data_IF_995295624366
#
_entry.id   IF_995295624366
#
_cell.length_a   1.000
_cell.length_b   1.000
_cell.length_c   1.000
_cell.angle_alpha   90.00
_cell.angle_beta   90.00
_cell.angle_gamma   90.00
#
_symmetry.space_group_name_H-M   'P 1'
#
loop_
_entity.id
_entity.type
_entity.pdbx_description
1 polymer ?
#
# COMPACT_ATOMS: atom_id res chain seq x y z
N UNK A 1 -13.48 12.45 6.68
CA UNK A 1 -13.80 10.71 7.00
C UNK A 1 -14.99 10.49 6.08
N UNK A 2 -14.54 8.88 5.51
CA UNK A 2 -14.90 8.14 4.54
C UNK A 2 -15.74 7.66 5.29
N UNK A 3 -15.63 6.47 6.35
CA UNK A 3 -16.65 5.42 7.58
C UNK A 3 -17.25 6.77 8.48
N UNK A 4 -18.86 6.91 7.81
CA UNK A 4 -19.55 7.72 8.89
C UNK A 4 -20.35 6.94 9.70
N UNK A 5 -20.52 7.03 11.24
CA UNK A 5 -21.09 6.51 12.56
C UNK A 5 -22.79 7.01 11.98
N UNK A 6 -23.54 5.94 12.04
CA UNK A 6 -25.27 6.73 12.21
C UNK A 6 -25.58 6.75 13.91
N UNK A 7 -25.51 8.38 14.35
CA UNK A 7 -25.59 8.82 15.69
C UNK A 7 -27.29 8.14 16.26
N UNK A 8 -27.71 8.14 15.66
CA UNK A 8 -29.14 7.04 15.92
C UNK A 8 -29.21 5.00 16.26
N UNK A 9 -28.35 4.85 15.36
CA UNK A 9 -27.82 3.45 15.92
C UNK A 9 -26.23 3.16 15.75
N UNK A 10 -26.03 2.91 16.97
CA UNK A 10 -24.35 3.07 17.47
C UNK A 10 -23.75 1.79 16.50
N UNK A 11 -22.83 1.62 16.80
CA UNK A 11 -22.16 0.43 15.97
C UNK A 11 -22.82 0.48 14.15
N UNK A 12 -23.78 0.53 13.48
CA UNK A 12 -23.73 0.96 12.13
C UNK A 12 -23.48 2.11 11.41
N UNK A 13 -23.07 1.77 10.65
CA UNK A 13 -21.55 3.07 9.57
C UNK A 13 -22.39 2.94 8.25
N UNK A 14 -22.21 3.94 7.52
CA UNK A 14 -22.29 4.37 6.32
C UNK A 14 -21.51 5.00 5.57
N UNK A 15 -21.07 4.67 4.38
CA UNK A 15 -19.95 5.30 3.57
C UNK A 15 -20.20 6.53 3.00
N UNK A 16 -19.58 7.44 3.45
CA UNK A 16 -19.78 8.74 2.66
C UNK A 16 -20.56 9.31 1.28
N UNK A 17 -19.99 8.23 0.40
CA UNK A 17 -20.48 8.55 -1.14
C UNK A 17 -21.93 8.08 -0.87
N UNK A 18 -22.35 7.23 -0.23
CA UNK A 18 -23.70 6.72 0.01
C UNK A 18 -24.19 8.30 0.36
N UNK A 19 -23.96 8.39 1.47
CA UNK A 19 -24.37 9.79 1.84
C UNK A 19 -24.48 10.81 0.82
N UNK A 20 -23.50 11.03 -0.17
CA UNK A 20 -23.43 12.09 -0.73
C UNK A 20 -24.50 11.49 -1.65
N UNK A 21 -24.41 10.54 -2.40
CA UNK A 21 -25.22 10.16 -3.86
C UNK A 21 -26.99 10.00 -2.83
N UNK A 22 -27.07 9.73 -1.85
CA UNK A 22 -28.38 9.90 -1.27
C UNK A 22 -29.17 11.78 -1.18
N UNK A 23 -27.86 12.07 -1.16
CA UNK A 23 -28.53 13.84 -0.57
C UNK A 23 -28.37 15.03 -1.96
N UNK A 24 -28.01 13.86 -3.28
CA UNK A 24 -27.47 14.68 -4.50
C UNK A 24 -28.05 15.76 -4.81
N UNK A 25 -29.31 15.96 -5.00
CA UNK A 25 -30.25 16.81 -5.18
C UNK A 25 -30.24 18.23 -4.20
N UNK A 26 -29.94 17.90 -3.21
CA UNK A 26 -29.47 19.04 -2.50
C UNK A 26 -28.44 20.07 -2.47
N UNK A 27 -27.65 19.23 -3.11
CA UNK A 27 -26.14 19.80 -3.62
C UNK A 27 -26.73 20.27 -4.97
N UNK A 28 -27.26 19.63 -5.73
CA UNK A 28 -27.12 20.44 -6.98
C UNK A 28 -29.30 20.64 -7.07
N UNK A 29 -29.29 21.89 -6.46
CA UNK A 29 -30.86 22.08 -6.06
C UNK A 29 -31.57 22.49 -7.94
N UNK A 30 -30.79 23.35 -8.53
CA UNK A 30 -31.19 24.14 -10.14
C UNK A 30 -31.37 22.92 -11.00
N UNK A 31 -30.40 21.52 -10.67
CA UNK A 31 -30.46 20.60 -11.65
C UNK A 31 -31.29 19.17 -11.76
N UNK A 32 -32.29 18.65 -12.70
CA UNK A 32 -33.06 17.11 -12.81
C UNK A 32 -31.91 16.36 -13.02
N UNK A 33 -31.45 15.24 -12.12
CA UNK A 33 -30.51 14.18 -11.71
C UNK A 33 -30.98 12.98 -12.46
N UNK A 34 -30.35 12.97 -13.47
CA UNK A 34 -31.23 11.64 -14.45
C UNK A 34 -30.67 10.34 -14.12
N UNK A 35 -29.46 10.13 -13.70
CA UNK A 35 -28.62 9.08 -13.29
C UNK A 35 -27.19 9.78 -12.43
N UNK A 36 -27.00 8.55 -11.47
CA UNK A 36 -26.24 8.70 -10.40
C UNK A 36 -25.42 7.52 -10.02
N UNK A 37 -24.46 7.55 -9.79
CA UNK A 37 -23.62 6.51 -9.59
C UNK A 37 -22.24 7.02 -9.18
N UNK A 38 -21.34 5.78 -8.32
CA UNK A 38 -20.04 6.24 -7.80
C UNK A 38 -19.58 5.23 -9.08
N UNK A 39 -18.32 5.90 -9.67
CA UNK A 39 -17.55 5.69 -9.78
C UNK A 39 -15.72 5.71 -9.57
N UNK A 40 -15.37 4.50 -9.81
CA UNK A 40 -13.96 4.39 -9.95
C UNK A 40 -13.12 4.58 -11.34
N UNK A 41 -12.18 5.15 -11.67
CA UNK A 41 -11.50 4.45 -12.59
C UNK A 41 -10.13 3.87 -12.34
N UNK A 42 -9.85 3.18 -13.08
CA UNK A 42 -8.60 2.74 -12.86
C UNK A 42 -7.72 2.86 -14.17
N UNK A 43 -6.01 3.15 -13.68
CA UNK A 43 -5.87 3.77 -15.36
C UNK A 43 -4.35 3.21 -15.72
N UNK A 44 -3.87 3.32 -16.36
CA UNK A 44 -3.07 2.13 -16.93
C UNK A 44 -1.53 2.29 -15.87
N UNK A 45 -0.84 1.54 -15.81
CA UNK A 45 0.11 1.89 -14.28
C UNK A 45 2.07 1.90 -15.55
N UNK A 46 1.88 1.83 -16.70
CA UNK A 46 3.04 1.66 -17.08
C UNK A 46 3.45 3.00 -17.36
N UNK A 47 4.61 3.49 -17.17
CA UNK A 47 5.13 4.58 -17.05
C UNK A 47 6.67 4.30 -17.53
N UNK A 48 7.19 4.60 -18.40
CA UNK A 48 8.77 4.12 -18.82
C UNK A 48 9.17 5.25 -17.87
N UNK A 49 10.11 5.02 -17.10
CA UNK A 49 10.99 5.66 -16.37
C UNK A 49 12.12 6.23 -16.98
N UNK A 50 12.75 5.64 -18.22
CA UNK A 50 13.44 6.59 -19.11
C UNK A 50 13.27 7.50 -19.67
N UNK A 51 11.75 8.20 -20.08
CA UNK A 51 11.66 9.32 -20.36
C UNK A 51 11.61 10.53 -19.19
N UNK A 52 11.93 9.79 -18.07
CA UNK A 52 12.24 10.57 -16.80
C UNK A 52 13.48 10.59 -16.45
N UNK A 53 14.49 10.08 -16.88
CA UNK A 53 15.69 10.07 -16.53
C UNK A 53 16.78 11.16 -16.53
N UNK A 54 16.81 11.78 -15.57
CA UNK A 54 17.82 13.42 -16.11
C UNK A 54 18.71 12.80 -14.90
N UNK A 55 20.11 12.69 -14.97
CA UNK A 55 20.98 12.86 -14.60
C UNK A 55 21.45 14.00 -13.17
N UNK A 56 20.69 15.29 -13.87
CA UNK A 56 21.37 15.93 -12.62
C UNK A 56 19.86 16.48 -11.51
N UNK A 57 18.67 15.10 -11.58
CA UNK A 57 17.48 14.82 -10.57
C UNK A 57 17.85 14.32 -9.44
N UNK A 58 17.15 14.12 -8.51
CA UNK A 58 16.85 14.12 -7.25
C UNK A 58 16.08 13.22 -7.57
N UNK A 59 16.30 11.56 -7.13
CA UNK A 59 15.96 10.43 -7.22
C UNK A 59 14.10 10.89 -6.45
N UNK A 60 14.02 11.72 -5.55
CA UNK A 60 13.01 11.88 -4.94
C UNK A 60 11.76 12.77 -5.66
N UNK A 61 12.65 13.60 -6.18
CA UNK A 61 12.21 14.83 -7.44
C UNK A 61 11.41 14.09 -9.09
N UNK A 62 12.36 13.00 -8.98
CA UNK A 62 11.81 12.29 -10.67
C UNK A 62 10.99 11.19 -9.91
N UNK A 63 10.42 11.01 -8.91
CA UNK A 63 9.20 9.74 -8.33
C UNK A 63 8.43 10.29 -8.14
N UNK A 64 8.19 11.76 -7.80
CA UNK A 64 7.49 13.00 -7.78
C UNK A 64 6.72 13.04 -8.83
N UNK A 65 7.44 13.23 -9.66
CA UNK A 65 7.01 13.65 -11.15
C UNK A 65 6.48 12.33 -11.71
N UNK A 66 6.96 11.11 -11.66
CA UNK A 66 5.95 9.92 -11.74
C UNK A 66 4.92 9.91 -11.04
N UNK A 67 4.62 9.99 -9.82
CA UNK A 67 3.29 9.82 -9.24
C UNK A 67 2.08 10.89 -10.32
N UNK A 68 2.86 11.90 -10.78
CA UNK A 68 2.42 13.54 -10.71
C UNK A 68 2.05 12.88 -12.27
N UNK A 69 2.43 12.06 -13.20
CA UNK A 69 2.49 11.25 -14.61
C UNK A 69 1.08 10.72 -14.34
N UNK A 70 1.22 9.90 -13.28
CA UNK A 70 0.24 8.23 -13.24
C UNK A 70 -1.35 8.99 -13.05
N UNK A 71 -1.49 10.54 -12.51
CA UNK A 71 -2.80 10.75 -12.94
C UNK A 71 -3.13 10.92 -13.97
N UNK A 72 -2.62 11.52 -15.35
CA UNK A 72 -2.77 11.79 -16.64
C UNK A 72 -3.07 10.60 -17.51
N UNK A 73 -2.60 9.29 -17.22
CA UNK A 73 -2.31 8.02 -17.96
C UNK A 73 -3.99 7.48 -18.48
N UNK A 74 -3.81 6.90 -19.29
CA UNK A 74 -5.18 6.67 -20.13
C UNK A 74 -6.04 5.45 -19.33
N UNK A 75 -7.66 5.73 -18.95
CA UNK A 75 -7.81 5.13 -18.20
C UNK A 75 -8.17 3.03 -19.24
N UNK A 76 -7.75 2.15 -18.48
CA UNK A 76 -8.13 1.17 -18.48
C UNK A 76 -9.23 0.54 -17.96
N UNK A 77 -9.86 1.13 -17.07
CA UNK A 77 -11.22 0.20 -16.66
C UNK A 77 -12.38 1.06 -15.59
N UNK A 78 -12.88 1.17 -16.15
CA UNK A 78 -14.68 1.91 -15.30
C UNK A 78 -15.37 0.92 -14.30
N UNK A 79 -15.54 1.28 -12.81
CA UNK A 79 -16.31 0.77 -12.50
C UNK A 79 -17.42 1.42 -11.38
N UNK A 80 -18.80 0.96 -11.82
CA UNK A 80 -19.62 1.77 -11.51
C UNK A 80 -20.76 1.37 -10.10
N UNK A 81 -21.07 1.69 -9.24
CA UNK A 81 -21.41 1.16 -8.16
C UNK A 81 -23.23 0.32 -8.27
N UNK A 82 -23.85 1.85 -9.50
CA UNK A 82 -24.66 1.72 -9.87
C UNK A 82 -25.04 1.38 -11.74
N UNK A 83 -25.98 1.43 -11.71
CA UNK A 83 -25.87 0.88 -13.29
C UNK A 83 -26.87 2.09 -13.69
N UNK A 84 -26.28 2.60 -15.02
CA UNK A 84 -26.33 3.76 -15.44
C UNK A 84 -27.44 3.34 -17.37
N UNK A 85 -27.88 4.28 -17.58
CA UNK A 85 -28.27 3.90 -18.70
C UNK A 85 -27.29 4.27 -20.06
N UNK A 86 -27.67 3.83 -21.30
CA UNK A 86 -26.97 3.21 -22.09
C UNK A 86 -26.53 5.17 -22.87
N UNK A 87 -26.91 5.54 -23.11
CA UNK A 87 -27.29 7.14 -23.18
C UNK A 87 -25.55 7.70 -22.45
N UNK A 88 -26.42 7.35 -20.81
CA UNK A 88 -24.91 8.12 -20.30
C UNK A 88 -23.60 7.06 -20.33
N UNK A 89 -23.53 5.67 -20.56
CA UNK A 89 -22.48 5.20 -20.52
C UNK A 89 -21.54 5.69 -21.80
N UNK A 90 -22.38 5.28 -22.76
CA UNK A 90 -21.89 6.43 -24.15
C UNK A 90 -21.08 7.56 -23.48
N UNK A 91 -21.91 8.67 -23.12
CA UNK A 91 -21.28 10.10 -22.47
C UNK A 91 -19.76 9.73 -21.94
N UNK A 92 -19.81 8.93 -21.01
CA UNK A 92 -18.99 8.68 -19.85
C UNK A 92 -17.73 8.40 -20.46
N UNK A 93 -17.99 6.67 -21.62
CA UNK A 93 -17.23 6.40 -22.16
C UNK A 93 -16.53 7.10 -23.61
N UNK A 94 -16.88 8.25 -24.07
CA UNK A 94 -16.15 9.24 -25.11
C UNK A 94 -15.76 10.40 -24.34
N UNK A 95 -15.75 10.75 -22.90
CA UNK A 95 -15.17 11.65 -21.97
C UNK A 95 -13.81 11.06 -21.61
N UNK A 96 -14.14 10.09 -21.38
CA UNK A 96 -12.67 8.92 -20.39
C UNK A 96 -12.34 8.27 -21.55
N UNK A 97 -12.57 8.93 -22.97
CA UNK A 97 -12.22 7.97 -24.29
C UNK A 97 -11.50 6.69 -23.81
N UNK A 98 -12.65 5.53 -23.26
CA UNK A 98 -12.34 4.24 -22.86
C UNK A 98 -13.26 3.40 -23.90
N UNK A 99 -13.55 2.31 -24.54
CA UNK A 99 -14.49 1.38 -24.66
C UNK A 99 -15.66 1.41 -23.38
N UNK A 100 -16.89 1.00 -23.92
CA UNK A 100 -18.02 0.58 -23.21
C UNK A 100 -17.90 -0.35 -22.53
N UNK A 101 -17.21 -1.58 -22.88
CA UNK A 101 -17.21 -2.79 -23.02
C UNK A 101 -16.12 -2.96 -21.17
N UNK A 102 -15.48 -1.70 -20.89
CA UNK A 102 -14.59 -1.54 -20.01
C UNK A 102 -15.25 -0.37 -18.78
N UNK A 103 -16.60 -0.25 -19.14
CA UNK A 103 -17.23 0.01 -18.27
C UNK A 103 -18.47 -0.87 -17.66
N UNK A 104 -17.45 -1.49 -16.41
CA UNK A 104 -18.36 -2.35 -15.68
C UNK A 104 -19.29 -2.02 -14.35
N UNK A 105 -20.69 -2.59 -14.22
CA UNK A 105 -21.09 -2.51 -12.60
C UNK A 105 -20.62 -3.35 -11.99
N UNK A 106 -20.18 -3.07 -10.66
CA UNK A 106 -20.02 -3.63 -9.26
C UNK A 106 -21.10 -3.47 -8.18
N UNK A 107 -21.68 -5.08 -7.83
CA UNK A 107 -22.41 -4.93 -6.43
C UNK A 107 -21.90 -4.53 -4.95
N UNK A 108 -20.52 -4.56 -5.37
CA UNK A 108 -19.98 -4.18 -3.94
C UNK A 108 -19.58 -2.91 -4.07
N UNK A 109 -19.41 -2.21 -2.45
CA UNK A 109 -18.10 -0.80 -2.65
C UNK A 109 -16.80 -0.70 -3.47
N UNK A 110 -16.81 -0.29 -4.21
CA UNK A 110 -15.80 0.13 -5.56
C UNK A 110 -14.34 0.29 -4.66
N UNK A 111 -14.16 0.54 -3.36
CA UNK A 111 -12.86 0.77 -2.77
C UNK A 111 -13.33 -0.17 -1.06
N UNK A 112 -12.67 -0.95 -1.02
CA UNK A 112 -12.52 -1.40 0.30
C UNK A 112 -11.98 -1.05 1.33
N UNK A 113 -11.15 -0.57 1.10
CA UNK A 113 -9.80 -0.19 2.42
C UNK A 113 -10.64 0.34 3.40
N UNK A 114 -11.99 1.33 3.30
CA UNK A 114 -12.46 1.20 4.57
C UNK A 114 -12.74 0.47 5.39
N UNK A 115 -12.48 -0.78 5.16
CA UNK A 115 -12.80 -2.21 5.97
C UNK A 115 -11.65 -2.05 7.41
N UNK A 116 -10.35 -1.35 6.76
CA UNK A 116 -9.10 -1.12 7.81
C UNK A 116 -9.68 0.15 8.88
N UNK A 117 -10.21 1.13 8.45
CA UNK A 117 -10.97 1.87 9.23
C UNK A 117 -12.14 0.76 10.32
N UNK A 118 -12.67 0.11 10.04
CA UNK A 118 -13.95 -0.53 10.44
C UNK A 118 -13.18 -1.34 11.38
N UNK A 119 -12.39 -1.59 11.20
CA UNK A 119 -11.19 -2.22 12.78
C UNK A 119 -11.16 -2.20 13.59
N UNK A 120 -10.67 -0.29 13.23
CA UNK A 120 -10.29 0.08 15.06
C UNK A 120 -12.05 0.50 15.68
N UNK A 121 -12.75 0.62 15.05
CA UNK A 121 -14.16 0.28 15.64
C UNK A 121 -14.70 -0.64 16.42
N UNK A 122 -13.97 -1.88 15.51
CA UNK A 122 -14.34 -3.41 16.63
C UNK A 122 -13.26 -3.86 17.26
N UNK A 123 -12.43 -3.00 17.46
CA UNK A 123 -11.20 -3.62 18.66
C UNK A 123 -12.24 -4.07 19.64
N UNK A 124 -12.52 -3.83 20.10
CA UNK A 124 -13.58 -4.46 21.30
C UNK A 124 -14.28 -5.55 21.20
N UNK A 125 -15.04 -6.11 20.17
CA UNK A 125 -15.14 -7.40 19.83
C UNK A 125 -14.44 -8.19 19.02
N UNK A 126 -13.87 -8.74 20.18
CA UNK A 126 -12.47 -10.44 20.26
C UNK A 126 -12.61 -11.15 19.39
N UNK A 127 -14.07 -11.51 19.19
CA UNK A 127 -14.44 -12.63 18.70
C UNK A 127 -14.40 -12.54 16.89
N UNK A 128 -14.40 -11.05 16.57
CA UNK A 128 -14.18 -10.89 15.35
C UNK A 128 -12.58 -10.87 14.68
N UNK A 129 -11.88 -10.87 15.86
CA UNK A 129 -9.88 -11.24 15.07
C UNK A 129 -9.56 -12.67 15.77
N UNK A 130 -8.37 -12.82 15.41
CA UNK A 130 -8.02 -13.84 15.37
C UNK A 130 -6.83 -13.94 16.83
N UNK A 131 -6.65 -14.31 17.78
CA UNK A 131 -5.84 -14.37 18.79
C UNK A 131 -4.11 -13.67 18.01
N UNK A 132 -3.60 -12.53 18.95
CA UNK A 132 -2.36 -12.32 18.60
C UNK A 132 -1.55 -13.16 18.90
N UNK A 133 -0.60 -13.74 17.61
CA UNK A 133 0.53 -14.84 18.17
C UNK A 133 1.76 -13.45 18.14
N UNK A 134 2.50 -13.71 18.78
CA UNK A 134 3.77 -13.50 18.74
C UNK A 134 5.12 -14.14 18.10
N UNK A 135 5.90 -13.54 17.37
CA UNK A 135 7.09 -14.73 17.11
C UNK A 135 7.72 -15.68 18.18
N UNK A 136 8.16 -16.77 17.85
CA UNK A 136 8.74 -17.39 18.56
C UNK A 136 10.33 -17.15 18.39
N UNK A 137 11.28 -17.02 19.33
CA UNK A 137 12.50 -17.60 19.28
C UNK A 137 13.07 -18.35 18.41
N UNK A 138 13.57 -18.55 17.61
CA UNK A 138 14.13 -19.63 17.21
C UNK A 138 15.31 -20.55 17.80
N UNK A 139 15.61 -21.90 17.45
CA UNK A 139 16.31 -22.59 18.05
C UNK A 139 17.93 -22.63 17.46
N UNK A 140 17.37 -21.99 16.27
CA UNK A 140 18.78 -22.13 15.77
C UNK A 140 19.73 -21.33 15.64
N UNK A 141 19.76 -20.01 16.39
CA UNK A 141 20.77 -19.26 16.31
C UNK A 141 20.91 -18.94 17.82
N UNK A 142 22.31 -18.41 18.39
CA UNK A 142 22.20 -17.80 19.58
C UNK A 142 22.31 -16.36 19.75
N UNK A 143 21.20 -15.53 20.34
CA UNK A 143 21.53 -13.87 20.35
C UNK A 143 22.67 -13.68 21.06
N UNK A 144 23.27 -14.23 21.66
CA UNK A 144 24.40 -13.87 22.46
C UNK A 144 25.54 -14.28 22.17
N UNK A 145 25.75 -14.64 20.43
CA UNK A 145 26.73 -14.14 19.49
C UNK A 145 26.65 -13.97 18.67
N UNK A 146 28.07 -13.82 17.50
CA UNK A 146 27.56 -13.17 16.08
C UNK A 146 26.73 -13.87 15.73
N UNK A 147 25.76 -13.54 14.78
CA UNK A 147 24.97 -14.06 13.90
C UNK A 147 25.51 -14.31 12.72
N UNK A 148 26.76 -13.44 12.51
CA UNK A 148 27.36 -14.18 11.35
C UNK A 148 28.73 -15.34 11.36
N UNK A 149 28.98 -15.12 12.20
CA UNK A 149 29.61 -16.34 12.59
C UNK A 149 28.67 -17.74 12.70
N UNK A 150 27.53 -17.58 12.93
CA UNK A 150 26.70 -18.84 12.94
C UNK A 150 26.71 -19.49 11.88
N UNK A 151 26.47 -18.30 10.83
CA UNK A 151 25.50 -18.95 9.22
C UNK A 151 27.02 -18.86 8.72
N UNK A 152 28.13 -18.99 9.08
CA UNK A 152 29.36 -19.07 8.15
C UNK A 152 29.53 -20.53 8.61
N UNK A 153 29.31 -21.01 9.74
CA UNK A 153 28.95 -22.29 10.18
C UNK A 153 28.00 -23.58 9.56
N UNK A 154 26.82 -23.10 9.33
CA UNK A 154 25.78 -24.00 8.66
C UNK A 154 24.89 -22.71 8.19
N UNK A 155 23.45 -23.36 6.93
CA UNK A 155 22.60 -22.66 6.70
C UNK A 155 21.57 -22.45 7.69
N UNK A 156 20.83 -21.68 7.67
CA UNK A 156 19.93 -21.47 8.83
C UNK A 156 18.25 -20.70 8.00
N UNK A 157 17.65 -21.34 8.54
CA UNK A 157 16.33 -21.07 7.53
C UNK A 157 15.48 -20.93 8.68
N UNK A 158 14.92 -19.67 8.24
CA UNK A 158 14.05 -18.93 9.57
C UNK A 158 12.34 -18.67 8.62
N UNK A 159 11.49 -19.10 9.40
CA UNK A 159 10.20 -19.10 8.44
C UNK A 159 9.49 -18.27 9.60
N UNK A 160 9.37 -17.12 8.45
CA UNK A 160 8.47 -15.56 9.11
C UNK A 160 7.21 -16.02 8.97
N UNK A 161 6.19 -14.76 9.42
CA UNK A 161 5.96 -14.42 10.31
C UNK A 161 6.31 -15.28 11.80
N UNK A 162 6.39 -16.61 11.53
CA UNK A 162 6.33 -17.23 12.84
C UNK A 162 7.58 -17.45 14.08
N UNK A 163 8.43 -17.10 13.31
CA UNK A 163 9.94 -16.86 13.89
C UNK A 163 10.25 -15.36 13.78
N UNK A 164 10.84 -15.07 15.37
CA UNK A 164 11.40 -13.64 15.23
C UNK A 164 12.23 -12.90 14.27
N UNK A 165 12.09 -11.98 13.36
CA UNK A 165 12.74 -11.11 13.15
C UNK A 165 14.37 -10.80 14.04
N UNK A 166 14.49 -10.72 15.02
CA UNK A 166 15.73 -10.22 15.78
C UNK A 166 17.02 -10.81 15.22
N UNK A 167 16.89 -12.00 14.85
CA UNK A 167 17.98 -12.75 14.18
C UNK A 167 18.78 -11.82 13.26
N UNK A 168 17.66 -11.43 12.43
CA UNK A 168 18.11 -11.17 11.06
C UNK A 168 18.27 -9.59 11.16
N UNK A 169 17.72 -8.83 12.34
CA UNK A 169 18.19 -7.33 12.51
C UNK A 169 19.43 -7.56 13.20
N UNK A 170 19.77 -8.20 13.73
CA UNK A 170 21.05 -8.12 14.46
C UNK A 170 22.14 -8.62 13.52
N UNK A 171 22.16 -9.62 12.41
CA UNK A 171 22.99 -10.34 11.67
C UNK A 171 23.35 -8.48 10.86
N UNK A 172 22.27 -7.66 10.78
CA UNK A 172 22.50 -6.39 9.80
C UNK A 172 23.25 -5.50 10.91
N UNK A 173 22.97 -5.35 12.54
CA UNK A 173 23.29 -4.55 13.21
C UNK A 173 25.14 -4.80 13.41
N UNK A 174 25.29 -6.24 13.41
CA UNK A 174 26.55 -6.76 13.36
C UNK A 174 27.42 -6.51 12.39
N UNK A 175 26.93 -6.88 11.21
CA UNK A 175 27.70 -6.65 10.17
C UNK A 175 27.82 -5.08 9.44
N UNK A 176 27.10 -4.08 10.02
CA UNK A 176 27.27 -2.60 10.09
C UNK A 176 28.52 -2.22 10.65
N UNK A 177 28.73 -3.00 11.60
CA UNK A 177 30.18 -2.44 12.72
C UNK A 177 31.46 -3.47 12.49
N UNK A 178 30.97 -4.68 11.91
CA UNK A 178 32.08 -5.72 11.44
C UNK A 178 33.23 -5.02 10.54
N UNK A 179 34.22 -4.84 10.49
CA UNK A 179 35.30 -4.12 9.67
C UNK A 179 35.79 -4.98 8.82
N UNK A 180 35.19 -6.66 8.76
CA UNK A 180 35.71 -7.59 7.76
C UNK A 180 34.45 -7.76 7.07
N UNK A 181 32.84 -6.58 6.90
CA UNK A 181 31.81 -6.86 5.59
C UNK A 181 32.18 -5.62 5.17
N UNK A 182 32.49 -5.74 3.26
CA UNK A 182 32.69 -4.48 2.62
C UNK A 182 31.68 -4.12 2.15
N UNK A 183 30.31 -4.84 1.79
CA UNK A 183 29.17 -4.39 1.56
C UNK A 183 27.75 -5.03 1.76
N UNK A 184 26.88 -4.55 1.50
CA UNK A 184 25.55 -5.00 2.04
C UNK A 184 24.38 -4.61 0.81
N UNK A 185 24.50 -5.65 0.24
CA UNK A 185 23.06 -5.35 -1.33
C UNK A 185 21.67 -6.02 -0.68
N UNK A 186 20.19 -5.50 -0.83
CA UNK A 186 19.41 -5.81 -0.08
C UNK A 186 18.41 -5.22 -1.35
N UNK A 187 17.08 -6.56 -1.32
CA UNK A 187 16.03 -5.88 -2.08
C UNK A 187 14.79 -5.62 -1.09
N UNK A 188 14.20 -4.51 -1.01
CA UNK A 188 13.15 -4.38 -0.08
C UNK A 188 11.84 -3.93 -1.08
N UNK A 189 11.32 -5.01 -0.62
CA UNK A 189 9.87 -4.97 -1.63
C UNK A 189 8.79 -3.86 -0.49
N UNK A 190 8.34 -4.24 0.56
CA UNK A 190 7.93 -3.64 1.56
C UNK A 190 8.48 -3.36 3.01
N UNK A 191 8.95 -1.48 3.04
CA UNK A 191 9.54 -0.96 4.51
C UNK A 191 8.03 -0.49 5.50
N UNK A 192 8.47 -0.51 6.59
CA UNK A 192 7.24 0.01 7.17
C UNK A 192 7.54 1.32 7.76
N UNK A 193 7.20 2.20 8.33
CA UNK A 193 7.67 4.02 8.18
C UNK A 193 8.75 3.59 9.59
N UNK A 194 9.08 2.69 10.38
CA UNK A 194 10.51 2.80 11.07
C UNK A 194 10.66 1.61 11.27
N UNK A 195 11.84 1.60 10.23
CA UNK A 195 12.36 -0.01 10.09
C UNK A 195 13.89 -0.03 10.56
N UNK A 196 13.62 -1.01 11.57
CA UNK A 196 14.89 -1.11 12.23
C UNK A 196 16.15 -1.44 10.65
N UNK A 197 15.77 -1.99 9.49
CA UNK A 197 16.73 -2.72 8.46
C UNK A 197 17.07 -1.51 8.26
N UNK A 198 16.07 -0.31 8.10
CA UNK A 198 16.79 0.91 7.19
C UNK A 198 17.55 1.51 8.19
N UNK A 199 17.71 1.59 9.59
CA UNK A 199 18.77 2.11 10.37
C UNK A 199 19.68 1.24 10.34
N UNK A 200 19.72 -0.10 10.49
CA UNK A 200 21.09 -0.55 9.92
C UNK A 200 21.73 -0.78 8.84
N UNK A 201 20.76 -0.31 7.54
CA UNK A 201 21.30 -0.22 6.51
C UNK A 201 22.28 1.31 6.40
N UNK A 202 21.85 2.20 7.47
CA UNK A 202 22.47 3.53 7.22
C UNK A 202 23.39 3.60 8.20
N UNK A 203 23.42 3.45 9.27
CA UNK A 203 24.62 2.95 9.64
C UNK A 203 25.47 2.22 9.15
N UNK A 204 25.56 0.86 8.27
CA UNK A 204 26.65 0.43 7.49
C UNK A 204 27.03 1.38 6.59
N UNK A 205 26.09 2.41 5.98
CA UNK A 205 26.55 3.57 4.77
C UNK A 205 27.74 4.43 5.51
N UNK A 206 26.98 5.18 7.07
CA UNK A 206 27.69 6.16 7.84
C UNK A 206 29.43 5.42 8.33
N UNK A 207 29.15 4.14 7.92
CA UNK A 207 30.61 3.15 8.77
C UNK A 207 31.82 3.07 7.49
N UNK A 208 31.11 3.42 6.42
CA UNK A 208 31.99 3.48 4.81
C UNK A 208 31.68 2.18 4.23
N UNK A 209 31.02 1.59 4.62
CA UNK A 209 30.72 0.22 3.83
C UNK A 209 29.42 0.55 2.48
N UNK A 210 29.96 -0.39 1.60
CA UNK A 210 28.96 0.03 0.33
C UNK A 210 27.66 -0.78 0.07
N UNK A 211 26.46 0.35 0.60
CA UNK A 211 25.22 -0.34 0.83
C UNK A 211 24.38 0.06 -0.46
N UNK A 212 23.77 -1.01 -1.42
CA UNK A 212 22.92 -0.85 -2.55
C UNK A 212 22.07 -1.80 -1.91
N UNK A 213 20.67 -1.12 -1.91
CA UNK A 213 19.32 -1.24 -1.84
C UNK A 213 18.18 -1.05 -3.02
N UNK A 214 17.92 -1.97 -3.22
CA UNK A 214 16.93 -2.14 -4.67
C UNK A 214 15.49 -2.14 -3.91
N UNK A 215 14.55 -1.39 -3.97
CA UNK A 215 13.44 -0.84 -3.45
C UNK A 215 12.12 -1.25 -4.90
N UNK A 216 11.63 -1.54 -4.41
CA UNK A 216 10.61 -1.95 -5.36
C UNK A 216 9.26 -1.40 -5.18
#
# INVERSE_FOLDING_TARGET
KRLIEIPTRPGCFMLSEELILHFISKLYPKYTIREKSIMRVTRNADIDAHDLYDEDMDYRDMMEQLIKKRVRLDPVRVELSRKINDEAKRELSNFLEIGTSHIINVKTPLDLSFVFTLQNYLRDQKELFYEKRSPRETPALSMHESILSQVEKKDVLLSYPFESMKPFIKMLNDAAEDPDVVSIKMTLYRVADRSKIIDALIEAAENGKEVVVLVE
#
